data_IF_573576874160
#
_entry.id   IF_573576874160
#
_cell.length_a   1.000
_cell.length_b   1.000
_cell.length_c   1.000
_cell.angle_alpha   90.00
_cell.angle_beta   90.00
_cell.angle_gamma   90.00
#
_symmetry.space_group_name_H-M   'P 1'
#
loop_
_entity.id
_entity.type
_entity.pdbx_description
1 polymer ?
#
# COMPACT_ATOMS: atom_id res chain seq x y z
N UNK A 1 25.80 10.07 34.83
CA UNK A 1 25.52 9.52 33.67
C UNK A 1 24.02 9.22 33.58
N UNK A 2 23.32 9.48 32.56
CA UNK A 2 21.48 9.12 32.51
C UNK A 2 22.36 8.45 31.82
N UNK A 3 21.94 6.88 32.09
CA UNK A 3 21.79 5.80 30.95
C UNK A 3 20.38 5.98 30.75
N UNK A 4 19.73 5.77 29.44
CA UNK A 4 18.68 6.09 28.26
C UNK A 4 18.42 4.24 28.67
N UNK A 5 18.00 3.60 29.70
CA UNK A 5 18.00 2.15 29.11
C UNK A 5 17.10 1.31 28.66
N UNK A 6 15.95 2.11 28.74
CA UNK A 6 14.40 1.73 28.01
C UNK A 6 13.82 2.65 27.32
N UNK A 7 13.08 1.85 26.93
CA UNK A 7 11.73 2.32 26.04
C UNK A 7 10.50 2.39 26.61
N UNK A 8 10.90 1.97 27.28
CA UNK A 8 9.59 1.95 29.06
C UNK A 8 9.87 3.76 29.11
N UNK A 9 10.75 4.04 29.76
CA UNK A 9 11.09 5.55 29.95
C UNK A 9 10.46 6.28 29.19
N UNK A 10 10.89 6.25 27.76
CA UNK A 10 10.01 7.36 26.51
C UNK A 10 8.19 6.99 26.47
N UNK A 11 8.10 5.63 27.17
CA UNK A 11 6.70 5.76 26.85
C UNK A 11 6.09 6.32 28.36
N UNK A 12 6.82 6.24 29.16
CA UNK A 12 6.68 7.09 30.74
C UNK A 12 6.72 8.52 30.76
N UNK A 13 7.40 9.12 30.04
CA UNK A 13 7.96 10.71 29.93
C UNK A 13 5.89 11.56 30.21
N UNK A 14 5.89 11.12 31.26
CA UNK A 14 4.86 12.58 31.32
C UNK A 14 3.14 12.52 30.68
N UNK A 15 3.22 11.16 29.81
CA UNK A 15 1.88 11.51 28.90
C UNK A 15 2.17 11.96 27.43
N UNK A 16 3.28 12.63 27.24
CA UNK A 16 3.86 12.82 25.60
C UNK A 16 3.69 11.88 24.72
N UNK A 17 4.33 10.81 25.14
CA UNK A 17 4.80 9.53 24.10
C UNK A 17 3.73 9.13 23.34
N UNK A 18 1.76 8.86 23.78
CA UNK A 18 1.03 8.91 23.07
C UNK A 18 0.59 9.93 22.31
N UNK A 19 1.07 11.26 22.10
CA UNK A 19 0.89 12.20 21.51
C UNK A 19 1.72 12.03 19.82
N UNK A 20 2.98 11.55 20.37
CA UNK A 20 4.14 11.19 19.76
C UNK A 20 4.19 10.46 18.72
N UNK A 21 3.69 8.89 18.90
CA UNK A 21 3.95 7.78 18.80
C UNK A 21 2.33 7.77 17.75
N UNK A 22 1.58 8.11 18.45
CA UNK A 22 -0.03 8.51 17.40
C UNK A 22 -0.21 9.57 16.35
N UNK A 23 0.91 10.26 16.13
CA UNK A 23 0.89 11.25 15.24
C UNK A 23 1.81 10.88 14.04
N UNK A 24 3.12 10.02 14.37
CA UNK A 24 3.52 9.27 13.86
C UNK A 24 2.81 7.99 13.32
N UNK A 25 2.07 6.93 14.14
CA UNK A 25 1.18 5.97 14.06
C UNK A 25 0.13 6.53 12.74
N UNK A 26 -0.62 7.56 12.70
CA UNK A 26 -1.35 8.35 11.71
C UNK A 26 -0.55 8.73 10.25
N UNK A 27 0.53 9.12 10.49
CA UNK A 27 1.04 9.51 9.26
C UNK A 27 1.97 8.55 8.54
N UNK A 28 1.86 7.12 9.22
CA UNK A 28 2.23 5.87 8.89
C UNK A 28 1.27 5.38 8.25
N UNK A 29 0.24 5.57 8.80
CA UNK A 29 -0.85 4.88 8.34
C UNK A 29 -1.96 5.64 6.81
N UNK A 30 -1.78 6.76 6.85
CA UNK A 30 -1.43 7.88 5.93
C UNK A 30 -0.83 7.26 5.05
N UNK A 31 0.49 6.99 4.89
CA UNK A 31 1.41 6.62 4.08
C UNK A 31 1.25 5.29 3.31
N UNK A 32 0.76 4.54 3.85
CA UNK A 32 0.08 2.89 3.89
C UNK A 32 -1.47 3.08 3.17
N UNK A 33 -2.20 3.61 3.46
CA UNK A 33 -3.39 3.67 2.64
C UNK A 33 -3.27 4.27 1.46
N UNK A 34 -2.84 5.16 1.09
CA UNK A 34 -2.62 5.72 -0.33
C UNK A 34 -2.02 4.43 -1.20
N UNK A 35 -0.71 4.02 -1.02
CA UNK A 35 -0.62 3.00 -1.91
C UNK A 35 -1.32 1.60 -1.72
N UNK A 36 -1.98 1.45 -1.10
CA UNK A 36 -2.98 -0.04 -1.03
C UNK A 36 -4.06 0.66 -1.95
N UNK A 37 -4.58 1.73 -1.59
CA UNK A 37 -6.22 2.12 -2.35
C UNK A 37 -5.32 2.21 -4.17
N UNK A 38 -4.11 2.33 -4.55
CA UNK A 38 -3.36 2.93 -5.57
C UNK A 38 -2.78 1.10 -6.28
N UNK A 39 -2.80 0.33 -5.38
CA UNK A 39 -2.15 -0.80 -6.05
C UNK A 39 -3.29 -1.44 -5.92
N UNK A 40 -4.51 -1.52 -5.47
CA UNK A 40 -6.28 -2.06 -5.86
C UNK A 40 -6.67 -1.85 -7.14
N UNK A 41 -6.54 -0.17 -7.27
CA UNK A 41 -6.83 0.34 -8.68
C UNK A 41 -6.18 0.04 -9.97
N UNK A 42 -4.96 0.04 -9.60
CA UNK A 42 -4.31 -0.82 -10.68
C UNK A 42 -4.42 -2.13 -11.16
N UNK A 43 -4.28 -3.08 -9.60
CA UNK A 43 -5.06 -4.70 -10.70
C UNK A 43 -6.53 -4.80 -11.14
N UNK A 44 -7.33 -3.40 -10.83
CA UNK A 44 -8.53 -3.63 -11.54
C UNK A 44 -8.53 -3.33 -12.96
N UNK A 45 -7.86 -2.12 -13.17
CA UNK A 45 -6.89 -1.85 -14.70
C UNK A 45 -6.84 -3.07 -15.32
N UNK A 46 -5.38 -3.23 -15.04
CA UNK A 46 -4.99 -4.34 -15.48
C UNK A 46 -5.41 -5.79 -15.63
N UNK A 47 -6.16 -6.00 -14.77
CA UNK A 47 -7.50 -7.14 -15.04
C UNK A 47 -8.28 -7.07 -16.41
N UNK A 48 -8.60 -6.02 -16.61
CA UNK A 48 -9.49 -5.38 -17.38
C UNK A 48 -8.50 -5.59 -19.11
N UNK A 49 -7.30 -4.64 -18.94
CA UNK A 49 -6.78 -4.77 -20.06
C UNK A 49 -6.34 -6.08 -20.44
N UNK A 50 -5.69 -7.31 -19.46
CA UNK A 50 -5.67 -8.47 -19.56
C UNK A 50 -6.38 -9.12 -20.48
N UNK A 51 -7.86 -8.74 -20.01
CA UNK A 51 -9.32 -9.38 -20.67
C UNK A 51 -9.28 -9.42 -22.07
N UNK A 52 -9.11 -7.73 -22.15
CA UNK A 52 -8.92 -7.21 -23.95
C UNK A 52 -7.68 -8.11 -24.88
N UNK A 53 -7.00 -7.93 -24.58
CA UNK A 53 -5.61 -9.30 -24.87
C UNK A 53 -5.62 -10.48 -25.59
N UNK A 54 -6.62 -11.14 -24.16
CA UNK A 54 -7.12 -12.69 -23.96
C UNK A 54 -8.23 -12.68 -25.98
N UNK A 55 -8.92 -11.70 -25.52
CA UNK A 55 -10.10 -11.49 -26.76
C UNK A 55 -9.87 -10.84 -28.27
N UNK A 56 -8.28 -10.59 -28.30
CA UNK A 56 -7.85 -9.98 -29.68
C UNK A 56 -7.09 -11.40 -30.49
N UNK A 57 -6.46 -11.62 -29.28
CA UNK A 57 -5.13 -13.41 -29.48
C UNK A 57 -6.45 -14.14 -29.82
N UNK A 58 -7.28 -14.11 -29.57
CA UNK A 58 -8.20 -15.16 -30.41
C UNK A 58 -9.05 -14.77 -31.50
N UNK A 59 -9.27 -13.54 -31.34
CA UNK A 59 -9.48 -12.72 -33.05
C UNK A 59 -8.30 -13.29 -33.50
N UNK A 60 -7.59 -13.22 -33.58
CA UNK A 60 -6.39 -12.89 -34.90
C UNK A 60 -5.84 -14.44 -34.94
N UNK A 61 -5.74 -14.88 -34.55
CA UNK A 61 -5.38 -16.56 -34.93
C UNK A 61 -6.96 -17.12 -35.47
N UNK A 62 -7.57 -16.47 -35.65
CA UNK A 62 -8.84 -17.23 -36.28
C UNK A 62 -9.17 -16.42 -37.58
N UNK A 63 -8.23 -15.49 -37.92
CA UNK A 63 -8.09 -15.46 -39.85
C UNK A 63 -7.81 -16.57 -40.79
N UNK A 64 -8.40 -17.22 -41.17
CA UNK A 64 -8.27 -17.75 -42.36
C UNK A 64 -7.75 -17.60 -43.23
N UNK A 65 -6.78 -17.59 -44.00
CA UNK A 65 -5.53 -17.35 -44.39
C UNK A 65 -6.30 -18.10 -45.89
N UNK A 66 -7.23 -16.57 -46.98
CA UNK A 66 -7.57 -17.22 -48.07
C UNK A 66 -6.84 -17.35 -48.64
#
# INVERSE_FOLDING_TARGET
MIHWNSFADFLAMGGYAGYVWGSFGVTALIMIVEPILVARHRKNTLALLKRQLRAESRSQSGKPDA
#
